data_IF_647704676354
#
_entry.id   IF_647704676354
#
_cell.length_a   1.000
_cell.length_b   1.000
_cell.length_c   1.000
_cell.angle_alpha   90.00
_cell.angle_beta   90.00
_cell.angle_gamma   90.00
#
_symmetry.space_group_name_H-M   'P 1'
#
loop_
_entity.id
_entity.type
_entity.pdbx_description
1 polymer ?
#
# COMPACT_ATOMS: atom_id res chain seq x y z
N UNK A 1 -3.82 -6.70 20.15
CA UNK A 1 -4.19 -5.77 19.77
C UNK A 1 -3.41 -5.18 18.41
N UNK A 2 -4.02 -5.15 17.29
CA UNK A 2 -3.33 -4.91 16.13
C UNK A 2 -2.66 -3.77 15.59
N UNK A 3 -1.33 -3.84 15.43
CA UNK A 3 -0.71 -2.45 14.96
C UNK A 3 -1.21 -1.70 13.49
N UNK A 4 -1.19 -0.10 13.45
CA UNK A 4 -1.20 -0.04 12.23
C UNK A 4 -0.09 1.14 11.95
N UNK A 5 1.01 0.94 11.05
CA UNK A 5 2.05 1.43 10.71
C UNK A 5 1.85 2.33 9.91
N UNK A 6 1.37 4.12 9.86
CA UNK A 6 1.23 4.73 8.46
C UNK A 6 2.09 4.99 7.79
N UNK A 7 2.32 4.84 6.53
CA UNK A 7 3.75 5.24 5.75
C UNK A 7 2.99 7.00 5.73
N UNK A 8 4.32 7.71 5.64
CA UNK A 8 4.38 9.23 5.53
C UNK A 8 5.41 9.64 4.89
N UNK A 9 6.46 8.72 4.45
CA UNK A 9 7.76 9.26 3.76
C UNK A 9 7.78 8.08 2.20
N UNK A 10 8.07 8.70 1.26
CA UNK A 10 8.39 8.01 -0.09
C UNK A 10 9.62 8.62 -0.98
N UNK A 11 10.36 8.01 -1.28
CA UNK A 11 11.82 8.22 -2.39
C UNK A 11 11.42 6.99 -3.34
N UNK A 12 11.76 7.65 -4.58
CA UNK A 12 12.78 6.41 -5.24
C UNK A 12 13.75 6.41 -5.39
N UNK A 13 14.37 5.36 -5.73
CA UNK A 13 15.88 4.64 -5.31
C UNK A 13 16.09 3.56 -6.47
N UNK A 14 16.45 3.76 -7.48
CA UNK A 14 16.61 2.82 -8.63
C UNK A 14 15.31 2.36 -9.40
N UNK A 15 14.22 3.27 -9.77
CA UNK A 15 12.87 3.16 -10.36
C UNK A 15 12.72 2.07 -9.12
N UNK A 16 12.56 2.20 -7.93
CA UNK A 16 11.86 1.37 -6.94
C UNK A 16 11.30 2.29 -6.00
N UNK A 17 10.10 1.85 -5.67
CA UNK A 17 9.41 2.85 -5.11
C UNK A 17 9.66 1.99 -3.18
N UNK A 18 10.78 3.31 -2.03
CA UNK A 18 10.86 3.36 -0.76
C UNK A 18 9.62 3.92 0.05
N UNK A 19 9.33 3.35 0.90
CA UNK A 19 8.59 3.67 1.66
C UNK A 19 9.33 3.85 2.75
N UNK A 20 8.67 4.55 3.96
CA UNK A 20 9.07 4.78 5.87
C UNK A 20 7.91 5.68 6.29
N UNK A 21 8.22 4.71 7.66
CA UNK A 21 7.15 5.69 8.54
C UNK A 21 7.63 6.94 9.09
N UNK A 22 7.23 7.67 10.23
CA UNK A 22 7.45 8.66 10.88
C UNK A 22 7.80 8.51 12.33
N UNK A 23 7.38 7.50 12.75
CA UNK A 23 8.07 6.82 14.28
C UNK A 23 9.38 6.23 14.09
N UNK A 24 9.52 5.85 15.37
CA UNK A 24 11.18 4.92 16.17
C UNK A 24 11.34 3.48 15.28
N UNK A 25 11.50 3.24 13.93
CA UNK A 25 11.38 1.91 13.26
C UNK A 25 12.05 0.90 13.64
N UNK A 26 13.44 1.53 14.58
CA UNK A 26 14.24 0.49 14.97
C UNK A 26 13.90 -0.79 15.90
N UNK A 27 12.72 -0.76 16.41
CA UNK A 27 12.23 -1.96 16.84
C UNK A 27 10.64 -2.91 16.10
N UNK A 28 10.62 -2.30 15.05
CA UNK A 28 9.11 -2.73 14.73
C UNK A 28 9.98 -4.20 13.77
N UNK A 29 9.20 -5.29 14.26
CA UNK A 29 9.66 -6.70 13.44
C UNK A 29 8.49 -7.40 12.92
N UNK A 30 8.50 -7.49 11.46
CA UNK A 30 7.44 -7.71 10.69
C UNK A 30 7.36 -8.66 9.71
N UNK A 31 6.27 -9.53 9.23
CA UNK A 31 6.80 -10.10 7.71
C UNK A 31 6.05 -9.74 6.89
N UNK A 32 5.96 -9.52 5.94
CA UNK A 32 5.19 -9.42 4.31
C UNK A 32 4.41 -10.55 4.40
N UNK A 33 2.96 -10.18 4.48
CA UNK A 33 2.11 -11.12 3.99
C UNK A 33 1.19 -11.89 2.46
N UNK A 34 1.70 -10.64 1.51
CA UNK A 34 1.28 -10.50 0.50
C UNK A 34 0.02 -10.38 -0.17
N UNK A 35 -0.72 -9.34 1.08
CA UNK A 35 -2.19 -8.73 0.73
C UNK A 35 -2.40 -8.22 0.45
N UNK A 36 -2.97 -7.34 -0.41
CA UNK A 36 -3.59 -5.65 0.08
C UNK A 36 -5.47 -6.01 0.13
N UNK A 37 -5.50 -5.04 0.97
CA UNK A 37 -7.14 -5.01 1.35
C UNK A 37 -7.39 -2.91 1.65
N UNK A 38 -8.83 -2.41 1.32
CA UNK A 38 -8.94 -1.50 1.97
C UNK A 38 -9.48 -0.77 3.28
N UNK A 39 -9.50 0.33 3.75
CA UNK A 39 -10.13 0.56 5.04
C UNK A 39 -10.62 1.80 3.94
N UNK A 40 -12.19 1.90 3.74
CA UNK A 40 -13.24 2.53 2.57
C UNK A 40 -13.60 3.73 3.57
N UNK A 41 -14.01 3.72 4.84
CA UNK A 41 -14.10 4.50 5.49
C UNK A 41 -12.71 5.35 6.12
N UNK A 42 -11.73 5.05 6.14
CA UNK A 42 -10.52 6.11 6.23
C UNK A 42 -10.03 6.43 4.72
N UNK A 43 -10.46 6.51 3.57
CA UNK A 43 -9.51 6.19 2.22
C UNK A 43 -8.33 5.82 2.29
N UNK A 44 -7.98 4.68 2.96
CA UNK A 44 -6.61 4.04 3.01
C UNK A 44 -6.64 2.76 1.98
N UNK A 45 -5.41 2.52 1.84
CA UNK A 45 -5.16 1.07 1.36
C UNK A 45 -4.31 0.37 2.43
N UNK A 46 -4.42 -0.91 2.79
CA UNK A 46 -3.66 -1.35 3.65
C UNK A 46 -2.94 -2.76 2.99
N UNK A 47 -1.78 -3.10 3.50
CA UNK A 47 -1.12 -3.82 3.03
C UNK A 47 -1.19 -4.75 4.52
N UNK A 48 -1.08 -6.06 4.37
CA UNK A 48 -1.34 -7.11 5.62
C UNK A 48 0.77 -7.49 6.29
N UNK A 49 0.96 -7.79 7.49
CA UNK A 49 2.18 -7.97 7.55
C UNK A 49 1.75 -8.83 9.11
N UNK A 50 2.96 -9.86 9.11
CA UNK A 50 3.09 -10.92 10.52
C UNK A 50 3.28 -10.00 11.45
N UNK A 51 3.18 -9.98 12.40
CA UNK A 51 3.62 -9.69 13.84
C UNK A 51 3.63 -10.78 15.33
N UNK A 52 4.27 -10.73 15.48
CA UNK A 52 4.31 -11.43 16.89
C UNK A 52 3.16 -13.03 16.89
N UNK A 53 2.75 -13.64 15.73
CA UNK A 53 1.78 -14.40 15.08
C UNK A 53 0.73 -14.09 15.09
N UNK A 54 0.36 -12.82 14.73
CA UNK A 54 -0.96 -11.70 14.42
C UNK A 54 -0.97 -11.14 13.49
N UNK A 55 -1.84 -10.78 13.00
CA UNK A 55 -1.73 -9.47 11.49
C UNK A 55 -1.61 -8.43 12.14
N UNK A 56 -0.78 -7.09 11.70
CA UNK A 56 -0.57 -6.10 12.14
C UNK A 56 -0.52 -5.50 10.16
N UNK A 57 -0.98 -3.89 9.90
CA UNK A 57 -1.36 -3.51 9.28
C UNK A 57 -0.39 -2.08 9.10
N UNK A 58 -0.18 -2.32 7.38
CA UNK A 58 0.77 -1.12 6.67
C UNK A 58 -0.16 -0.55 5.93
N UNK A 59 -0.63 0.93 6.67
CA UNK A 59 -1.80 1.65 5.74
C UNK A 59 -1.45 2.91 4.89
N UNK A 60 -1.67 3.10 4.08
CA UNK A 60 -1.36 3.62 2.69
C UNK A 60 -2.36 4.94 2.65
N UNK A 61 -2.31 6.04 3.65
CA UNK A 61 -3.48 7.09 3.44
C UNK A 61 -3.73 7.69 1.68
N UNK A 62 -4.14 8.46 1.54
CA UNK A 62 -4.72 8.88 0.02
C UNK A 62 -3.87 9.45 -0.67
N UNK A 63 -2.89 10.77 0.37
CA UNK A 63 -2.07 11.58 -0.21
C UNK A 63 -0.84 10.74 -0.50
N UNK A 64 -0.32 9.11 -0.39
CA UNK A 64 0.74 8.31 -1.03
C UNK A 64 0.53 7.50 -2.29
N UNK A 65 -0.87 7.65 -2.55
CA UNK A 65 -1.59 7.40 -3.87
C UNK A 65 -0.46 7.47 -5.22
N UNK A 66 -0.29 8.78 -5.57
CA UNK A 66 0.26 9.08 -6.80
C UNK A 66 1.46 8.55 -6.86
N UNK A 67 2.46 8.50 -5.58
CA UNK A 67 3.70 7.78 -5.65
C UNK A 67 3.22 6.01 -5.82
N UNK A 68 2.42 5.71 -4.99
CA UNK A 68 1.74 4.24 -5.30
C UNK A 68 2.04 4.22 -6.73
N UNK A 69 0.80 5.11 -7.74
CA UNK A 69 0.75 4.89 -9.33
C UNK A 69 1.95 4.84 -10.05
N UNK A 70 3.19 5.87 -9.64
CA UNK A 70 4.18 5.51 -10.18
C UNK A 70 5.12 4.73 -9.78
N UNK A 71 4.85 3.85 -8.81
CA UNK A 71 5.63 2.45 -7.88
C UNK A 71 4.97 1.72 -8.93
N UNK A 72 4.01 1.35 -9.76
CA UNK A 72 3.34 0.08 -10.07
C UNK A 72 3.74 0.56 -11.38
N UNK A 73 4.18 1.33 -11.94
CA UNK A 73 4.57 1.85 -13.51
C UNK A 73 6.17 0.76 -13.38
N UNK A 74 6.48 0.69 -12.45
CA UNK A 74 7.68 -0.13 -12.21
C UNK A 74 7.49 -1.62 -12.03
N UNK A 75 8.01 -2.48 -12.56
CA UNK A 75 8.12 -4.12 -12.50
C UNK A 75 7.99 -4.82 -10.71
N UNK A 76 8.49 -3.66 -10.79
CA UNK A 76 9.04 -4.24 -8.90
C UNK A 76 8.36 -3.86 -7.58
N UNK A 77 8.18 -4.16 -6.95
CA UNK A 77 7.55 -3.95 -5.55
C UNK A 77 8.03 -2.98 -4.70
N UNK A 78 7.10 -2.85 -3.71
CA UNK A 78 7.78 -1.27 -3.01
C UNK A 78 8.64 -2.14 -1.76
N UNK A 79 9.56 -0.97 -1.29
CA UNK A 79 10.57 -1.51 -0.31
C UNK A 79 10.23 -0.67 0.54
N UNK A 80 9.66 -1.41 2.05
CA UNK A 80 9.54 -0.71 3.63
C UNK A 80 11.23 -0.54 3.75
N UNK A 81 11.12 0.53 4.21
CA UNK A 81 12.48 0.81 5.02
C UNK A 81 12.14 1.20 6.32
N UNK A 82 12.94 0.57 7.56
CA UNK A 82 12.87 0.50 9.10
C UNK A 82 14.12 0.69 9.44
N UNK A 83 14.64 1.94 9.54
CA UNK A 83 16.17 2.12 10.08
C UNK A 83 16.86 1.13 9.04
N UNK A 84 17.60 0.24 9.27
CA UNK A 84 18.69 -0.35 8.36
C UNK A 84 18.17 -1.39 7.72
N UNK A 85 16.59 -2.00 8.07
CA UNK A 85 16.29 -3.12 7.75
C UNK A 85 15.24 -3.10 6.14
N UNK A 86 15.57 -3.13 4.95
CA UNK A 86 15.03 -3.27 3.76
C UNK A 86 13.72 -4.35 3.22
N UNK A 87 12.51 -4.34 3.53
CA UNK A 87 11.95 -5.44 3.57
C UNK A 87 10.86 -5.16 1.94
N UNK A 88 10.91 -5.95 1.38
CA UNK A 88 10.40 -5.86 -0.10
C UNK A 88 8.66 -6.41 0.41
N UNK A 89 7.56 -5.33 -0.19
CA UNK A 89 6.15 -5.84 0.25
C UNK A 89 6.19 -6.75 -1.15
N UNK A 90 6.52 -7.85 -0.55
CA UNK A 90 5.81 -9.19 -1.97
C UNK A 90 4.99 -9.70 -2.13
N UNK A 91 4.45 -9.63 -3.66
CA UNK A 91 2.58 -9.89 -4.16
C UNK A 91 2.48 -8.33 -4.20
N UNK A 92 2.74 -7.36 -4.01
CA UNK A 92 1.70 -5.88 -3.52
C UNK A 92 1.18 -5.31 -4.71
N UNK A 93 2.33 -5.30 -5.73
CA UNK A 93 1.91 -5.05 -7.04
C UNK A 93 0.33 -5.78 -7.90
N UNK A 94 0.84 -7.07 -7.34
CA UNK A 94 -0.74 -7.72 -8.57
C UNK A 94 -1.45 -7.75 -7.33
N UNK A 95 -1.24 -7.71 -5.92
CA UNK A 95 -2.76 -7.70 -5.28
C UNK A 95 -3.26 -6.91 -5.50
N UNK A 96 -2.76 -5.43 -4.94
CA UNK A 96 -3.22 -4.07 -5.61
C UNK A 96 -3.87 -3.81 -6.77
N UNK A 97 -3.15 -4.46 -8.09
CA UNK A 97 -3.47 -4.02 -8.94
C UNK A 97 -5.10 -5.06 -9.62
N UNK A 98 -5.23 -6.48 -8.74
CA UNK A 98 -6.49 -6.80 -8.83
C UNK A 98 -7.50 -6.39 -7.79
N UNK A 99 -7.12 -5.92 -6.71
CA UNK A 99 -8.03 -5.17 -6.00
C UNK A 99 -8.55 -3.53 -6.41
N UNK A 100 -7.83 -3.09 -7.08
CA UNK A 100 -8.21 -1.82 -7.90
C UNK A 100 -9.45 -2.40 -8.88
N UNK A 101 -9.22 -3.28 -9.75
CA UNK A 101 -10.24 -3.61 -10.49
C UNK A 101 -11.83 -4.18 -9.70
N UNK A 102 -11.59 -5.12 -8.99
CA UNK A 102 -12.58 -5.32 -7.51
C UNK A 102 -13.26 -4.17 -7.52
N UNK A 103 -13.07 -2.81 -7.02
CA UNK A 103 -13.04 -1.36 -6.28
C UNK A 103 -14.18 -1.41 -7.61
N UNK A 104 -13.30 -0.71 -8.86
CA UNK A 104 -14.24 -0.16 -10.29
C UNK A 104 -15.22 -0.18 -10.30
N UNK A 105 -16.08 1.04 -10.47
CA UNK A 105 -17.56 0.54 -10.71
C UNK A 105 -18.34 0.10 -9.09
N UNK A 106 -17.84 -0.30 -8.19
CA UNK A 106 -18.45 -1.29 -7.07
C UNK A 106 -18.43 -0.65 -6.13
N UNK A 107 -19.78 0.22 -6.13
CA UNK A 107 -20.29 1.11 -4.65
C UNK A 107 -20.46 0.42 -3.44
N UNK A 108 -20.34 -0.91 -3.40
CA UNK A 108 -20.25 -1.39 -2.25
C UNK A 108 -18.79 -1.49 -1.12
N UNK A 109 -17.73 -0.50 -1.54
CA UNK A 109 -16.85 -0.24 -1.05
C UNK A 109 -17.06 1.54 -0.49
N UNK A 110 -18.25 2.06 -0.62
CA UNK A 110 -18.60 3.21 -0.13
C UNK A 110 -18.05 3.97 -1.97
N UNK A 111 -19.20 4.77 -2.34
CA UNK A 111 -18.71 5.65 -3.88
C UNK A 111 -17.84 6.63 -3.37
N UNK A 112 -18.00 7.27 -2.36
CA UNK A 112 -16.77 8.33 -2.15
C UNK A 112 -15.30 7.64 -2.21
N UNK A 113 -14.89 6.54 -1.51
CA UNK A 113 -13.80 5.51 -1.92
C UNK A 113 -13.49 5.58 -3.40
N UNK A 114 -14.39 4.86 -3.86
CA UNK A 114 -14.96 3.93 -5.34
C UNK A 114 -14.34 5.34 -6.36
N UNK A 115 -15.09 6.55 -6.33
CA UNK A 115 -14.38 7.76 -7.21
C UNK A 115 -13.17 8.17 -6.75
N UNK A 116 -12.57 8.08 -5.84
CA UNK A 116 -11.15 8.72 -5.72
C UNK A 116 -10.12 7.87 -6.00
N UNK A 117 -10.63 6.55 -5.49
CA UNK A 117 -9.90 5.11 -6.20
C UNK A 117 -9.99 5.29 -7.84
N UNK A 118 -10.58 5.29 -8.38
CA UNK A 118 -10.73 5.40 -10.08
C UNK A 118 -10.17 6.75 -10.36
N UNK A 119 -10.21 7.92 -9.77
CA UNK A 119 -9.41 8.96 -10.18
C UNK A 119 -8.06 8.90 -10.32
N UNK A 120 -7.63 8.61 -8.59
CA UNK A 120 -6.04 8.52 -8.67
C UNK A 120 -5.13 7.71 -9.30
N UNK A 121 -6.32 6.68 -9.35
CA UNK A 121 -5.53 5.34 -10.66
C UNK A 121 -6.28 5.27 -11.88
N UNK A 122 -6.44 6.13 -12.46
CA UNK A 122 -7.37 5.90 -13.71
C UNK A 122 -6.23 5.79 -14.92
N UNK A 123 -4.96 5.97 -14.19
CA UNK A 123 -3.85 5.38 -15.45
C UNK A 123 -3.67 3.67 -15.99
N UNK A 124 -4.03 3.57 -14.42
CA UNK A 124 -3.73 1.75 -14.26
C UNK A 124 -5.32 1.02 -14.88
N UNK A 125 -6.20 1.54 -14.13
CA UNK A 125 -7.33 1.17 -14.78
C UNK A 125 -7.70 1.37 -16.26
N UNK A 126 -7.06 2.14 -16.94
CA UNK A 126 -7.09 2.33 -18.26
C UNK A 126 -6.02 1.53 -19.36
N UNK A 127 -5.01 0.79 -18.92
CA UNK A 127 -3.86 0.27 -19.57
C UNK A 127 -4.61 -1.19 -19.73
N UNK A 128 -5.92 -1.51 -20.18
CA UNK A 128 -6.42 -2.57 -20.95
C UNK A 128 -7.05 -2.36 -21.92
#
# INVERSE_FOLDING_TARGET
MRNIYTIENWQFVHNELHLSLNENENKIQIQPAGKVITDSDQLALIYLVEENEEYSYIQFPQNTWSSIVEGLKSEKNPTLVLGDQHIELVEFNEELTMLLFNIEGNDNYGKEFVEAIETAFAEILKEQ
#
